data_IF_882432249556
#
_entry.id   IF_882432249556
#
_cell.length_a   1.000
_cell.length_b   1.000
_cell.length_c   1.000
_cell.angle_alpha   90.00
_cell.angle_beta   90.00
_cell.angle_gamma   90.00
#
_symmetry.space_group_name_H-M   'P 1'
#
loop_
_entity.id
_entity.type
_entity.pdbx_description
1 polymer ?
#
# COMPACT_ATOMS: atom_id res chain seq x y z
N UNK A 1 3.17 -17.98 -14.53
CA UNK A 1 2.39 -17.27 -12.93
C UNK A 1 3.29 -16.92 -12.03
N UNK A 2 2.79 -15.00 -12.16
CA UNK A 2 3.68 -14.11 -11.62
C UNK A 2 2.86 -13.47 -10.57
N UNK A 3 1.29 -14.65 -10.18
CA UNK A 3 0.95 -14.01 -8.87
C UNK A 3 1.43 -13.77 -7.32
N UNK A 4 2.37 -14.52 -7.14
CA UNK A 4 2.91 -14.69 -5.64
C UNK A 4 4.16 -14.06 -5.75
N UNK A 5 5.32 -13.63 -6.49
CA UNK A 5 6.34 -13.41 -6.57
C UNK A 5 5.97 -11.50 -5.37
N UNK A 6 5.21 -11.20 -5.83
CA UNK A 6 5.18 -9.66 -5.07
C UNK A 6 5.39 -10.45 -3.24
N UNK A 7 4.33 -10.94 -3.27
CA UNK A 7 3.97 -11.49 -2.01
C UNK A 7 5.47 -12.31 -1.02
N UNK A 8 5.94 -12.73 -1.90
CA UNK A 8 7.41 -13.33 -1.13
C UNK A 8 8.61 -12.60 -1.26
N UNK A 9 8.27 -11.50 -2.07
CA UNK A 9 9.32 -9.93 -1.93
C UNK A 9 9.08 -9.37 -0.63
N UNK A 10 7.53 -9.06 -0.54
CA UNK A 10 7.01 -8.29 0.66
C UNK A 10 7.49 -9.40 2.04
N UNK A 11 7.28 -10.56 2.16
CA UNK A 11 7.35 -11.39 3.43
C UNK A 11 9.07 -11.01 3.51
N UNK A 12 9.88 -11.59 2.76
CA UNK A 12 11.41 -10.70 3.17
C UNK A 12 11.61 -9.98 2.95
N UNK A 13 10.82 -8.42 3.21
CA UNK A 13 10.80 -7.01 3.99
C UNK A 13 11.24 -7.48 5.59
N UNK A 14 11.65 -6.43 6.16
CA UNK A 14 11.67 -5.99 7.72
C UNK A 14 10.49 -5.20 7.38
N UNK A 15 8.92 -5.23 7.50
CA UNK A 15 8.21 -4.77 7.24
C UNK A 15 7.30 -4.95 8.63
N UNK A 16 6.68 -4.22 9.51
CA UNK A 16 5.51 -4.58 10.78
C UNK A 16 4.17 -5.31 10.03
N UNK A 17 4.10 -6.43 10.53
CA UNK A 17 2.84 -7.01 10.18
C UNK A 17 1.65 -7.11 10.05
N UNK A 18 1.19 -5.90 10.64
CA UNK A 18 -0.28 -4.70 10.26
C UNK A 18 -0.10 -3.42 8.97
N UNK A 19 1.74 -2.95 8.79
CA UNK A 19 1.34 -2.49 7.59
C UNK A 19 1.65 -3.45 6.33
N UNK A 20 2.22 -5.17 6.74
CA UNK A 20 2.21 -5.57 5.23
C UNK A 20 1.05 -6.16 5.16
N UNK A 21 -0.07 -6.33 5.80
CA UNK A 21 -1.25 -6.87 5.52
C UNK A 21 -2.04 -5.83 4.29
N UNK A 22 -1.83 -4.65 5.39
CA UNK A 22 -2.30 -3.72 4.41
C UNK A 22 -1.81 -3.55 2.78
N UNK A 23 -0.62 -3.49 2.91
CA UNK A 23 0.28 -3.12 1.68
C UNK A 23 -0.52 -4.60 0.63
N UNK A 24 -0.35 -5.79 0.96
CA UNK A 24 -1.22 -7.10 0.54
C UNK A 24 -2.57 -7.02 0.20
N UNK A 25 -3.76 -6.14 0.84
CA UNK A 25 -4.75 -5.39 1.12
C UNK A 25 -4.52 -4.45 -0.63
N UNK A 26 -3.90 -3.88 -0.33
CA UNK A 26 -3.65 -2.10 -1.73
C UNK A 26 -3.16 -3.41 -2.77
N UNK A 27 -1.86 -3.84 -2.61
CA UNK A 27 -1.45 -4.56 -4.00
C UNK A 27 -2.45 -5.69 -4.77
N UNK A 28 -3.07 -6.30 -3.96
CA UNK A 28 -4.34 -7.79 -4.05
C UNK A 28 -5.33 -6.75 -4.99
N UNK A 29 -5.70 -5.51 -5.18
CA UNK A 29 -6.59 -5.25 -6.02
C UNK A 29 -6.12 -4.19 -7.27
N UNK A 30 -4.62 -4.07 -7.49
CA UNK A 30 -3.88 -3.75 -8.56
C UNK A 30 -2.15 -4.33 -8.43
N UNK A 31 -3.03 -4.93 -10.29
CA UNK A 31 -1.85 -5.50 -10.70
C UNK A 31 -1.04 -4.35 -11.28
N UNK A 32 -0.85 -3.33 -11.36
CA UNK A 32 0.64 -2.34 -11.50
C UNK A 32 1.12 -2.15 -10.39
N UNK A 33 0.53 -2.16 -9.14
CA UNK A 33 1.26 -2.19 -8.32
C UNK A 33 2.23 -3.49 -7.49
N UNK A 34 1.65 -4.53 -8.30
CA UNK A 34 2.26 -5.56 -7.97
C UNK A 34 3.49 -6.04 -8.61
N UNK A 35 3.38 -5.57 -10.13
CA UNK A 35 4.38 -5.55 -11.21
C UNK A 35 5.60 -4.33 -10.28
N UNK A 36 4.94 -3.44 -9.84
CA UNK A 36 5.87 -2.15 -9.10
C UNK A 36 6.38 -2.89 -8.22
N UNK A 37 6.38 -3.80 -6.92
CA UNK A 37 6.55 -4.14 -6.00
C UNK A 37 7.29 -5.00 -6.72
N UNK A 38 7.42 -6.01 -7.55
CA UNK A 38 8.48 -7.25 -8.37
C UNK A 38 9.54 -6.48 -8.55
N UNK A 39 9.42 -5.58 -9.65
CA UNK A 39 10.15 -5.51 -10.76
C UNK A 39 11.17 -3.71 -9.73
N UNK A 40 10.65 -3.65 -8.67
CA UNK A 40 11.31 -2.59 -7.85
C UNK A 40 11.59 -0.98 -8.61
N UNK A 41 9.95 -0.63 -9.28
CA UNK A 41 9.40 0.60 -9.97
C UNK A 41 9.02 1.54 -9.31
N UNK A 42 9.18 2.75 -9.29
CA UNK A 42 8.37 3.52 -8.77
C UNK A 42 6.70 3.59 -9.25
N UNK A 43 6.06 3.55 -8.41
CA UNK A 43 4.65 3.38 -8.87
C UNK A 43 4.26 4.56 -7.94
N UNK A 44 2.88 4.97 -8.39
CA UNK A 44 1.57 6.26 -7.82
C UNK A 44 0.60 5.95 -7.70
N UNK A 45 0.18 5.65 -6.48
CA UNK A 45 -1.26 4.95 -6.68
C UNK A 45 -2.00 6.28 -5.72
N UNK A 46 -2.76 6.54 -6.25
CA UNK A 46 -3.71 7.72 -5.72
C UNK A 46 -5.19 6.96 -5.26
N UNK A 47 -5.55 7.51 -3.51
CA UNK A 47 -6.73 6.79 -3.52
C UNK A 47 -7.43 7.67 -2.36
N UNK A 48 -9.00 7.09 -2.04
CA UNK A 48 -9.53 8.22 -1.03
C UNK A 48 -9.86 7.70 0.37
N UNK A 49 -9.76 8.10 1.21
CA UNK A 49 -10.32 7.61 3.01
C UNK A 49 -11.42 6.41 2.81
N UNK A 50 -12.32 6.80 1.96
CA UNK A 50 -14.03 5.75 1.85
C UNK A 50 -12.93 4.46 0.58
N UNK A 51 -12.28 4.60 0.08
CA UNK A 51 -11.34 2.95 -0.50
C UNK A 51 -10.90 2.51 0.28
N UNK A 52 -10.24 3.15 1.40
CA UNK A 52 -9.11 2.68 2.64
C UNK A 52 -10.11 1.93 3.69
N UNK A 53 -11.35 2.85 4.21
CA UNK A 53 -12.02 1.88 4.71
C UNK A 53 -12.76 0.34 4.04
N UNK A 54 -13.43 1.23 3.43
CA UNK A 54 -14.01 -0.09 1.90
C UNK A 54 -12.82 -1.35 2.37
N UNK A 55 -11.58 -1.05 2.05
CA UNK A 55 -10.57 -2.27 2.03
C UNK A 55 -9.99 -2.44 3.49
N UNK A 56 -10.91 -1.90 4.77
CA UNK A 56 -10.63 -2.29 6.17
C UNK A 56 -9.22 -1.64 6.57
N UNK A 57 -8.55 -0.51 6.02
CA UNK A 57 -7.66 -0.03 6.38
C UNK A 57 -8.64 1.30 7.17
N UNK A 58 -9.04 1.13 8.25
CA UNK A 58 -9.87 2.14 8.77
C UNK A 58 -8.88 2.95 9.93
N UNK A 59 -8.73 4.51 9.39
CA UNK A 59 -7.82 5.33 10.28
C UNK A 59 -9.18 6.63 10.30
N UNK A 60 -8.90 6.71 11.83
CA UNK A 60 -9.96 7.92 11.64
C UNK A 60 -9.58 9.51 10.47
N UNK A 61 -10.65 9.72 9.92
CA UNK A 61 -10.72 10.77 8.89
C UNK A 61 -9.71 11.66 8.93
N UNK A 62 -9.66 12.12 10.31
CA UNK A 62 -8.73 13.60 10.95
C UNK A 62 -7.64 13.71 11.41
N UNK A 63 -7.39 11.78 11.38
CA UNK A 63 -5.54 11.45 11.70
C UNK A 63 -4.88 11.05 10.28
N UNK A 64 -4.79 11.91 9.78
CA UNK A 64 -3.91 11.63 8.23
C UNK A 64 -2.63 11.27 9.03
N UNK A 65 -1.96 12.02 10.16
CA UNK A 65 -0.81 11.09 10.52
C UNK A 65 -0.29 9.82 10.55
N UNK A 66 -2.20 8.98 11.12
CA UNK A 66 -1.85 7.81 11.16
C UNK A 66 -1.68 7.01 10.13
N UNK A 67 -2.00 7.57 8.75
CA UNK A 67 -1.23 7.10 7.20
C UNK A 67 0.06 7.23 6.98
N UNK A 68 0.66 7.68 8.02
CA UNK A 68 2.36 8.14 7.64
C UNK A 68 2.96 6.89 7.75
N UNK A 69 3.05 6.15 8.47
CA UNK A 69 3.52 4.95 8.61
C UNK A 69 3.31 3.81 7.19
N UNK A 70 2.18 3.50 7.07
CA UNK A 70 1.94 3.00 5.80
C UNK A 70 2.71 4.00 4.74
N UNK A 71 2.24 5.26 4.34
CA UNK A 71 3.09 5.74 2.90
C UNK A 71 4.30 5.75 3.28
N UNK A 72 5.19 5.95 4.67
CA UNK A 72 6.26 5.63 4.37
C UNK A 72 7.46 4.28 3.76
N UNK A 73 6.21 3.57 4.32
CA UNK A 73 6.88 1.90 4.40
C UNK A 73 6.42 1.68 2.72
N UNK A 74 5.63 2.04 2.40
CA UNK A 74 5.17 2.09 0.71
C UNK A 74 6.68 2.83 -0.36
N UNK A 75 6.91 3.92 0.38
CA UNK A 75 7.88 4.76 -0.08
C UNK A 75 9.41 4.64 0.14
N UNK A 76 9.53 3.40 0.86
CA UNK A 76 10.83 2.56 0.66
C UNK A 76 10.42 1.82 -0.09
N UNK A 77 9.46 0.85 -0.29
CA UNK A 77 9.97 0.05 -1.67
C UNK A 77 9.47 0.56 -2.97
N UNK A 78 9.56 1.77 -3.23
CA UNK A 78 9.20 2.90 -4.82
C UNK A 78 8.07 2.96 -4.51
N UNK A 79 7.01 2.87 -3.59
CA UNK A 79 5.46 3.60 -4.22
C UNK A 79 4.77 4.53 -3.25
N UNK A 80 4.53 5.48 -4.01
CA UNK A 80 4.16 6.48 -3.66
C UNK A 80 2.11 6.41 -3.50
N UNK A 81 1.88 6.76 -2.22
CA UNK A 81 0.77 6.39 -1.95
C UNK A 81 0.08 8.37 -1.52
N UNK A 82 -0.52 8.48 -2.62
CA UNK A 82 -1.64 9.93 -2.37
C UNK A 82 -2.96 9.48 -1.84
N UNK A 83 -3.00 9.87 -0.29
CA UNK A 83 -4.50 10.14 -0.18
C UNK A 83 -5.33 11.65 -0.38
N UNK A 84 -5.98 11.08 -1.57
CA UNK A 84 -7.28 12.26 -1.60
C UNK A 84 -8.23 12.34 -0.74
N UNK A 85 -8.78 13.52 -0.53
CA UNK A 85 -9.93 13.86 0.32
C UNK A 85 -10.57 14.10 -0.63
N UNK A 86 -12.21 13.69 -0.83
CA UNK A 86 -13.48 13.81 -1.72
C UNK A 86 -13.28 15.03 -1.49
N UNK A 87 -13.70 16.25 -1.92
CA UNK A 87 -14.03 17.49 -1.88
C UNK A 87 -15.89 17.42 -1.93
#
# INVERSE_FOLDING_TARGET
MIHEDWKVKLEGMKIRSNIKSEIITLAGSDDKMQQAIVQGKEFRKEVTFDFLDWLGIKRAKHERRKYEPLINTLGMIGITLVIVSEF
#
